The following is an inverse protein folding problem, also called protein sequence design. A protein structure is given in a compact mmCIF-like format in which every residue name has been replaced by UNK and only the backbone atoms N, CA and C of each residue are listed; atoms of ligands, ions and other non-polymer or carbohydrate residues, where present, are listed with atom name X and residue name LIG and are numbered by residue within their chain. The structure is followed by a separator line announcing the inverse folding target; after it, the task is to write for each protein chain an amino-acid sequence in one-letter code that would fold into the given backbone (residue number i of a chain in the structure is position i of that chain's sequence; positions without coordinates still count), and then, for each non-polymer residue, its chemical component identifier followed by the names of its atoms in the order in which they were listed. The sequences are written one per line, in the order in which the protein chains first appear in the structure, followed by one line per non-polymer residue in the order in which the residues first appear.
data_IF_723959970557
#
_entry.id   IF_723959970557
#
_cell.length_a   1.000
_cell.length_b   1.000
_cell.length_c   1.000
_cell.angle_alpha   90.00
_cell.angle_beta   90.00
_cell.angle_gamma   90.00
#
_symmetry.space_group_name_H-M   'P 1'
#
loop_
_entity.id
_entity.type
_entity.pdbx_description
1 polymer ?
#
# COMPACT_ATOMS: atom_id res chain seq x y z
N UNK A 1 47.65 53.08 -10.27
CA UNK A 1 47.56 53.51 -8.84
C UNK A 1 46.71 54.33 -8.13
N UNK A 2 46.25 53.45 -7.10
CA UNK A 2 44.59 54.07 -6.30
C UNK A 2 43.68 52.72 -6.13
N UNK A 3 43.62 52.30 -4.57
CA UNK A 3 42.81 51.43 -4.03
C UNK A 3 42.37 51.75 -2.86
N UNK A 4 40.53 51.28 -3.05
CA UNK A 4 39.62 51.74 -1.92
C UNK A 4 38.82 50.77 -2.05
N UNK A 5 38.29 50.31 -0.82
CA UNK A 5 37.37 49.04 0.22
C UNK A 5 35.95 49.69 0.05
N UNK A 6 35.09 48.58 -0.04
CA UNK A 6 34.08 48.50 0.56
C UNK A 6 33.73 48.40 1.63
N UNK A 7 32.89 49.20 2.34
CA UNK A 7 31.89 49.52 3.73
C UNK A 7 30.34 48.76 3.42
N UNK A 8 29.84 47.72 4.03
CA UNK A 8 28.58 47.25 4.24
C UNK A 8 28.53 46.89 6.22
N UNK A 9 28.06 47.92 6.97
CA UNK A 9 27.68 48.01 8.40
C UNK A 9 26.74 46.86 8.76
N UNK A 10 26.84 45.83 9.82
CA UNK A 10 25.92 45.02 10.19
C UNK A 10 25.38 45.54 11.63
N UNK A 11 24.34 45.67 12.06
CA UNK A 11 23.23 45.87 13.08
C UNK A 11 22.92 44.92 13.79
N UNK A 12 23.60 44.99 14.67
CA UNK A 12 23.45 44.36 15.91
C UNK A 12 22.28 44.64 16.71
N UNK A 13 21.53 43.59 17.24
CA UNK A 13 19.88 43.83 18.34
C UNK A 13 20.07 42.84 19.03
N UNK A 14 20.44 42.99 20.15
CA UNK A 14 20.32 41.83 21.49
C UNK A 14 18.63 41.71 21.96
N UNK A 15 18.70 40.24 22.26
CA UNK A 15 17.40 40.09 22.91
C UNK A 15 17.92 38.70 23.78
N UNK A 16 17.43 38.98 25.08
CA UNK A 16 17.21 37.89 26.16
C UNK A 16 17.12 37.03 26.12
N UNK A 17 17.49 35.84 26.42
CA UNK A 17 17.53 34.45 26.72
C UNK A 17 16.69 34.25 28.19
N UNK A 18 15.81 34.44 28.12
CA UNK A 18 15.12 33.73 29.43
C UNK A 18 14.84 32.44 29.65
N UNK A 19 15.55 31.71 30.99
CA UNK A 19 15.80 30.03 30.84
C UNK A 19 14.80 29.69 31.36
N UNK A 20 13.37 29.17 30.14
CA UNK A 20 12.86 28.30 30.80
C UNK A 20 12.85 26.78 30.19
N UNK A 21 13.02 25.53 31.43
CA UNK A 21 13.26 24.34 31.43
C UNK A 21 12.13 23.77 30.41
N UNK A 22 12.14 23.13 29.46
CA UNK A 22 11.75 22.08 28.85
C UNK A 22 12.10 20.81 29.03
N UNK A 23 11.86 20.18 30.13
CA UNK A 23 12.25 18.49 29.80
C UNK A 23 11.51 17.96 28.63
N UNK A 24 12.95 17.87 27.82
CA UNK A 24 13.34 17.28 27.29
C UNK A 24 12.83 15.41 27.47
N UNK A 25 11.22 15.09 27.47
CA UNK A 25 10.87 13.59 27.99
C UNK A 25 11.99 12.64 26.54
N UNK A 26 13.00 12.85 26.81
CA UNK A 26 14.34 11.21 26.06
C UNK A 26 13.15 10.27 26.23
N UNK A 27 12.42 9.97 25.74
CA UNK A 27 12.00 8.61 26.00
C UNK A 27 12.85 7.26 24.68
N UNK A 28 14.16 7.30 25.52
CA UNK A 28 15.05 6.40 25.02
C UNK A 28 14.32 5.13 25.31
N UNK A 29 12.66 4.59 25.07
CA UNK A 29 12.73 3.01 24.98
C UNK A 29 13.88 2.62 23.77
N UNK A 30 14.58 1.74 24.67
CA UNK A 30 15.45 1.15 24.02
C UNK A 30 14.91 0.01 24.32
N UNK A 31 13.71 -0.74 22.93
CA UNK A 31 13.54 -2.16 22.96
C UNK A 31 14.29 -2.69 23.75
N UNK A 32 14.56 -3.70 24.53
CA UNK A 32 15.37 -4.33 25.23
C UNK A 32 15.57 -5.46 24.02
N UNK A 33 16.43 -5.73 23.41
CA UNK A 33 16.33 -6.37 22.77
C UNK A 33 16.27 -8.41 23.05
N UNK A 34 15.47 -9.05 22.33
CA UNK A 34 14.58 -10.18 23.17
C UNK A 34 15.68 -10.86 23.38
N UNK A 35 15.53 -11.52 24.70
CA UNK A 35 16.11 -12.59 25.63
C UNK A 35 16.61 -13.64 23.96
N UNK A 36 17.20 -14.25 23.78
CA UNK A 36 18.51 -15.35 23.38
C UNK A 36 18.20 -16.36 23.82
N UNK A 37 17.86 -16.24 25.21
CA UNK A 37 18.11 -17.69 25.52
C UNK A 37 16.78 -18.51 25.74
N UNK A 38 17.24 -19.82 25.68
CA UNK A 38 16.03 -20.94 25.71
C UNK A 38 14.55 -20.77 26.43
N UNK A 39 13.65 -20.55 25.78
CA UNK A 39 12.38 -20.89 26.42
C UNK A 39 12.15 -22.42 26.87
N UNK A 40 11.19 -22.23 28.25
CA UNK A 40 10.36 -23.35 28.39
C UNK A 40 9.74 -24.88 27.12
N UNK A 41 10.09 -25.79 26.68
CA UNK A 41 9.77 -26.30 25.80
C UNK A 41 8.16 -26.44 25.59
N UNK A 42 7.58 -26.29 26.29
CA UNK A 42 5.86 -25.98 26.73
C UNK A 42 5.70 -24.95 25.99
N UNK A 43 6.34 -23.79 25.94
CA UNK A 43 5.96 -22.35 25.27
C UNK A 43 6.81 -22.56 23.61
N UNK A 44 7.54 -23.38 23.68
CA UNK A 44 8.05 -23.16 22.17
C UNK A 44 6.95 -23.71 20.77
N UNK A 45 6.43 -22.58 19.74
CA UNK A 45 6.02 -23.08 18.67
C UNK A 45 7.25 -23.58 17.58
N UNK A 46 8.53 -23.25 17.51
CA UNK A 46 9.41 -23.67 16.79
C UNK A 46 10.67 -23.85 17.51
N UNK A 47 11.72 -24.99 17.27
CA UNK A 47 12.67 -25.56 18.17
C UNK A 47 14.01 -25.90 16.87
N UNK A 48 15.13 -25.38 17.20
CA UNK A 48 16.45 -25.45 16.17
C UNK A 48 16.64 -26.67 16.14
N UNK A 49 17.04 -27.90 15.40
CA UNK A 49 17.57 -29.20 15.38
C UNK A 49 18.68 -29.49 16.29
N UNK A 50 19.94 -28.32 16.37
CA UNK A 50 20.63 -28.76 16.85
C UNK A 50 20.81 -28.29 18.33
N UNK A 51 19.77 -27.35 18.47
CA UNK A 51 19.28 -27.48 20.30
C UNK A 51 18.48 -28.83 20.53
N UNK A 52 17.77 -28.78 20.15
CA UNK A 52 16.51 -30.44 20.35
C UNK A 52 17.49 -31.84 20.96
N UNK A 53 18.63 -31.32 19.94
CA UNK A 53 19.47 -33.12 20.24
C UNK A 53 20.63 -32.05 21.20
N UNK A 54 20.75 -31.39 21.98
CA UNK A 54 21.89 -31.00 22.65
C UNK A 54 23.25 -30.60 22.01
N UNK A 55 23.25 -30.80 20.87
CA UNK A 55 24.84 -29.98 20.14
C UNK A 55 25.03 -28.86 20.55
N UNK A 56 25.38 -28.31 21.63
CA UNK A 56 25.61 -26.94 22.13
C UNK A 56 27.04 -26.96 21.35
N UNK A 57 27.78 -27.81 21.40
CA UNK A 57 29.51 -27.33 20.85
C UNK A 57 29.44 -27.04 19.43
N UNK A 58 28.32 -26.77 18.14
CA UNK A 58 28.49 -26.51 17.04
C UNK A 58 28.17 -25.56 17.04
N UNK A 59 27.47 -24.37 17.96
CA UNK A 59 27.67 -22.91 17.89
C UNK A 59 28.39 -22.08 19.08
N UNK A 60 28.30 -23.07 20.39
CA UNK A 60 29.32 -22.15 21.32
C UNK A 60 31.17 -23.25 21.69
N UNK A 61 32.08 -22.37 21.88
CA UNK A 61 33.02 -22.48 22.53
C UNK A 61 33.54 -23.46 23.73
N UNK A 62 32.48 -23.57 24.61
CA UNK A 62 32.88 -25.18 25.65
C UNK A 62 32.67 -26.27 25.10
N UNK A 63 33.46 -27.32 25.48
CA UNK A 63 33.17 -28.61 25.24
C UNK A 63 32.61 -29.44 26.53
N UNK A 64 31.97 -28.33 27.53
CA UNK A 64 31.22 -29.00 28.60
C UNK A 64 29.92 -29.39 28.06
N UNK A 65 29.69 -30.83 28.23
CA UNK A 65 28.66 -31.54 27.84
C UNK A 65 27.47 -31.27 28.79
N UNK A 66 27.08 -30.78 29.68
CA UNK A 66 25.84 -30.43 30.63
C UNK A 66 25.12 -29.55 30.57
N UNK A 67 25.03 -28.73 29.20
CA UNK A 67 24.28 -28.14 28.71
C UNK A 67 23.43 -26.87 29.23
N UNK A 68 24.10 -26.63 30.41
CA UNK A 68 23.74 -25.68 31.26
C UNK A 68 24.59 -24.49 31.14
N UNK A 69 25.70 -24.70 30.76
CA UNK A 69 26.87 -23.28 30.40
C UNK A 69 27.34 -23.52 28.99
N UNK A 70 26.94 -24.01 27.69
CA UNK A 70 27.61 -24.21 26.38
C UNK A 70 29.03 -22.90 26.18
N UNK A 71 29.08 -22.09 26.96
CA UNK A 71 29.95 -21.34 26.19
C UNK A 71 29.92 -20.15 25.47
N UNK A 72 30.77 -19.06 24.99
CA UNK A 72 30.45 -17.97 24.19
C UNK A 72 30.46 -18.76 22.75
N UNK A 73 29.30 -18.08 22.15
CA UNK A 73 29.32 -18.26 20.43
C UNK A 73 30.58 -17.24 20.00
N UNK A 74 31.25 -17.63 18.70
CA UNK A 74 31.55 -17.18 17.97
C UNK A 74 31.53 -15.35 17.29
N UNK A 75 32.18 -14.20 17.68
CA UNK A 75 31.73 -13.29 17.50
C UNK A 75 31.06 -12.87 16.14
N UNK A 76 31.44 -13.46 14.92
CA UNK A 76 30.92 -13.42 13.49
C UNK A 76 29.59 -14.85 13.91
N UNK A 77 28.85 -14.06 14.19
CA UNK A 77 27.41 -15.34 14.29
C UNK A 77 26.61 -15.15 13.05
N UNK A 78 26.49 -14.51 12.25
CA UNK A 78 26.53 -14.38 10.71
C UNK A 78 27.18 -15.73 9.96
N UNK A 79 28.86 -15.84 10.10
CA UNK A 79 29.67 -16.57 9.51
C UNK A 79 29.16 -17.92 10.03
N UNK A 80 28.82 -18.11 11.51
CA UNK A 80 28.39 -19.51 11.79
C UNK A 80 27.65 -19.64 11.50
N UNK A 81 26.26 -18.89 11.67
CA UNK A 81 25.30 -19.38 10.55
C UNK A 81 25.23 -20.08 9.44
N UNK A 82 26.13 -19.62 8.44
CA UNK A 82 26.31 -19.48 6.76
C UNK A 82 27.12 -21.25 6.78
N UNK A 83 28.10 -21.64 7.88
CA UNK A 83 28.33 -22.56 7.73
C UNK A 83 27.63 -23.85 7.25
N UNK A 84 26.26 -23.73 7.73
CA UNK A 84 25.15 -24.65 7.44
C UNK A 84 24.06 -23.76 6.61
N UNK A 85 23.58 -23.15 6.34
CA UNK A 85 22.85 -22.57 5.90
C UNK A 85 23.49 -21.41 4.48
N UNK A 86 24.25 -21.92 4.06
CA UNK A 86 24.86 -21.64 2.64
C UNK A 86 23.99 -21.30 1.69
N UNK A 87 22.86 -21.80 1.39
CA UNK A 87 21.76 -21.50 0.60
C UNK A 87 21.52 -19.89 0.78
N UNK A 88 21.51 -19.65 1.81
CA UNK A 88 20.70 -18.54 2.78
C UNK A 88 21.40 -17.28 2.42
N UNK A 89 22.62 -17.37 3.04
CA UNK A 89 23.69 -16.91 2.78
C UNK A 89 24.20 -16.18 1.01
N UNK A 90 24.04 -17.58 0.31
CA UNK A 90 24.04 -17.08 -0.77
C UNK A 90 23.19 -16.22 -1.72
N UNK A 91 21.87 -16.60 -0.91
CA UNK A 91 20.29 -15.68 -1.92
C UNK A 91 20.78 -14.05 -1.38
N UNK A 92 21.45 -14.04 0.22
CA UNK A 92 21.38 -12.64 0.27
C UNK A 92 22.41 -12.04 -0.12
N UNK A 93 23.67 -12.89 -0.12
CA UNK A 93 24.74 -11.99 -1.23
C UNK A 93 24.67 -11.71 -2.27
N UNK A 94 23.60 -12.76 -3.16
CA UNK A 94 23.43 -12.34 -4.42
C UNK A 94 22.48 -11.73 -5.05
N UNK A 95 21.49 -11.27 -3.74
CA UNK A 95 20.05 -10.57 -4.57
C UNK A 95 20.72 -9.02 -4.49
N UNK A 96 19.77 -8.56 -5.73
CA UNK A 96 20.12 -7.02 -5.81
C UNK A 96 19.79 -5.71 -4.79
N UNK A 97 18.86 -6.34 -4.07
CA UNK A 97 18.40 -5.69 -2.58
C UNK A 97 18.37 -6.56 -1.94
N UNK A 98 19.20 -5.94 -0.50
CA UNK A 98 19.53 -6.84 0.86
C UNK A 98 19.02 -6.46 2.01
N UNK A 99 18.46 -6.80 3.07
CA UNK A 99 18.00 -5.65 4.12
C UNK A 99 19.08 -5.62 5.51
N UNK A 100 19.29 -4.46 5.30
CA UNK A 100 20.46 -4.40 6.12
C UNK A 100 20.59 -5.40 7.61
N UNK A 101 20.00 -5.09 8.27
CA UNK A 101 19.65 -6.10 9.25
C UNK A 101 20.31 -7.89 9.06
N UNK A 102 19.56 -8.39 8.16
CA UNK A 102 19.67 -9.58 7.66
C UNK A 102 21.94 -9.84 7.55
N UNK A 103 22.27 -8.83 6.95
CA UNK A 103 23.84 -8.85 6.91
C UNK A 103 24.09 -9.35 7.78
N UNK A 104 23.99 -8.47 8.98
CA UNK A 104 24.46 -8.15 10.04
C UNK A 104 24.15 -8.70 10.99
N UNK A 105 23.20 -9.41 11.35
CA UNK A 105 22.84 -10.18 12.59
C UNK A 105 21.58 -11.17 12.64
N UNK A 106 21.60 -12.28 12.12
CA UNK A 106 20.14 -13.32 12.22
C UNK A 106 19.72 -13.59 13.93
N UNK A 107 20.69 -13.47 14.51
CA UNK A 107 20.03 -13.38 15.64
C UNK A 107 19.26 -11.81 16.40
N UNK A 108 19.15 -11.00 15.60
CA UNK A 108 18.37 -10.03 15.39
C UNK A 108 16.35 -10.14 15.43
N UNK A 109 16.45 -11.36 14.67
CA UNK A 109 15.25 -12.07 13.88
C UNK A 109 14.83 -13.32 14.77
N UNK A 110 15.46 -14.34 15.08
CA UNK A 110 16.06 -15.63 14.72
C UNK A 110 16.28 -15.57 16.21
N UNK A 111 15.51 -16.77 17.47
CA UNK A 111 16.03 -17.30 18.21
C UNK A 111 16.99 -18.89 18.43
N UNK A 112 18.19 -19.07 17.97
CA UNK A 112 18.87 -19.95 17.69
C UNK A 112 18.72 -21.55 17.90
N UNK A 113 18.01 -20.85 19.59
CA UNK A 113 17.43 -22.64 19.97
C UNK A 113 15.95 -23.13 20.22
N UNK A 114 15.22 -22.24 20.67
CA UNK A 114 13.91 -22.28 20.01
C UNK A 114 12.71 -21.23 20.49
N UNK A 115 11.70 -21.00 20.01
CA UNK A 115 10.82 -19.77 19.88
C UNK A 115 9.71 -20.06 19.69
N UNK A 116 9.08 -18.99 20.21
CA UNK A 116 7.30 -19.30 20.61
C UNK A 116 6.71 -18.59 19.72
N UNK A 117 7.15 -18.61 18.19
CA UNK A 117 6.48 -18.12 16.69
C UNK A 117 7.55 -19.10 15.82
N UNK A 118 6.51 -19.42 14.25
CA UNK A 118 7.29 -20.10 13.38
C UNK A 118 8.40 -19.75 12.74
N UNK A 119 9.59 -20.74 12.20
CA UNK A 119 10.69 -20.29 11.83
C UNK A 119 11.62 -19.50 12.54
N UNK A 120 11.80 -19.94 14.21
CA UNK A 120 12.55 -19.35 15.19
C UNK A 120 12.38 -17.92 15.65
N UNK A 121 11.30 -17.22 15.05
CA UNK A 121 11.30 -15.88 15.09
C UNK A 121 11.23 -15.22 16.69
N UNK A 122 11.82 -14.53 17.07
CA UNK A 122 11.84 -14.35 18.46
C UNK A 122 10.52 -13.76 19.05
N UNK A 123 9.63 -13.12 17.95
CA UNK A 123 8.20 -12.86 18.40
C UNK A 123 7.23 -12.83 16.96
N UNK A 124 6.29 -12.83 16.92
CA UNK A 124 5.34 -13.08 15.50
C UNK A 124 5.38 -12.14 14.70
N UNK A 125 5.84 -12.37 12.94
CA UNK A 125 6.14 -11.52 12.08
C UNK A 125 5.87 -10.04 12.00
N UNK A 126 4.36 -9.73 12.17
CA UNK A 126 4.34 -8.20 12.57
C UNK A 126 4.84 -7.32 13.05
N UNK A 127 4.79 -7.98 14.82
CA UNK A 127 5.27 -7.27 15.82
C UNK A 127 6.81 -7.67 15.55
N UNK A 128 7.77 -8.14 15.11
CA UNK A 128 8.97 -8.06 14.86
C UNK A 128 9.42 -7.09 13.80
N UNK A 129 8.78 -6.70 13.02
CA UNK A 129 8.92 -5.86 11.37
C UNK A 129 8.67 -4.43 12.08
N UNK A 130 7.77 -4.30 12.67
CA UNK A 130 7.06 -3.26 13.18
C UNK A 130 7.47 -2.30 14.57
N UNK A 131 8.76 -3.07 15.34
CA UNK A 131 9.47 -2.98 16.30
C UNK A 131 10.64 -2.05 16.00
N UNK A 132 11.15 -2.27 14.51
CA UNK A 132 12.22 -0.96 13.83
C UNK A 132 11.12 0.05 12.98
N UNK A 133 10.05 -0.64 12.22
CA UNK A 133 9.49 -0.18 11.11
C UNK A 133 8.13 1.12 11.64
N UNK A 134 8.38 1.97 12.38
CA UNK A 134 7.56 2.96 12.91
C UNK A 134 6.61 3.67 12.31
N UNK A 135 7.41 4.29 11.05
CA UNK A 135 6.39 4.72 9.95
C UNK A 135 4.97 3.80 9.77
N UNK A 136 5.17 2.63 9.59
CA UNK A 136 4.37 2.09 8.89
C UNK A 136 3.70 1.35 10.48
N UNK A 137 3.86 0.94 10.87
CA UNK A 137 3.57 1.06 12.34
C UNK A 137 2.10 1.90 12.98
N UNK A 138 3.08 3.61 12.53
CA UNK A 138 1.88 4.35 12.65
C UNK A 138 0.38 4.60 11.43
N UNK A 139 1.44 4.06 10.12
CA UNK A 139 0.07 4.24 9.25
C UNK A 139 -0.80 2.82 9.38
N UNK A 140 -0.38 1.97 9.75
CA UNK A 140 -1.55 0.67 10.07
C UNK A 140 -2.39 0.92 11.38
N UNK A 141 -1.55 1.60 12.33
CA UNK A 141 -2.49 1.75 13.69
C UNK A 141 -3.36 2.70 13.71
N UNK A 142 -3.36 4.04 12.61
CA UNK A 142 -4.12 5.08 12.04
C UNK A 142 -5.30 4.60 11.26
N UNK A 143 -5.03 4.00 10.21
CA UNK A 143 -5.32 3.50 9.15
C UNK A 143 -6.63 3.16 9.54
N UNK A 144 -8.45 3.88 8.87
CA UNK A 144 -9.58 3.72 9.01
C UNK A 144 -9.83 2.54 8.44
N UNK A 145 -8.99 2.35 7.14
CA UNK A 145 -9.27 0.28 6.66
C UNK A 145 -7.66 0.44 6.40
N UNK A 146 -7.56 -0.89 6.77
CA UNK A 146 -6.56 -1.65 7.50
C UNK A 146 -6.23 -3.15 5.75
N UNK A 147 -5.25 -3.47 5.14
CA UNK A 147 -5.03 -4.32 4.66
C UNK A 147 -4.89 -5.51 5.42
N UNK A 148 -5.98 -6.57 4.85
CA UNK A 148 -5.95 -7.74 5.64
C UNK A 148 -4.59 -8.32 5.83
N UNK A 149 -4.07 -8.85 4.77
CA UNK A 149 -2.84 -9.07 4.53
C UNK A 149 -1.79 -8.48 5.08
N UNK A 150 -1.70 -7.56 6.03
CA UNK A 150 -0.50 -6.92 6.95
C UNK A 150 -1.40 -7.06 8.07
N UNK A 151 -2.14 -7.73 8.97
CA UNK A 151 -2.96 -7.81 10.07
C UNK A 151 -3.13 -9.16 10.14
N UNK A 152 -2.82 -10.14 9.28
CA UNK A 152 -3.20 -11.95 9.49
C UNK A 152 -1.74 -12.41 10.14
N UNK A 153 -1.89 -13.53 10.07
CA UNK A 153 -0.57 -14.11 10.88
C UNK A 153 0.57 -14.11 9.98
N UNK A 154 0.59 -13.89 8.72
CA UNK A 154 1.92 -14.21 7.86
C UNK A 154 2.38 -12.68 7.69
N UNK A 155 1.50 -11.65 8.12
CA UNK A 155 1.58 -9.99 7.50
C UNK A 155 2.48 -9.59 7.02
N UNK A 156 3.51 -9.21 7.19
CA UNK A 156 4.45 -8.36 5.97
C UNK A 156 5.27 -9.24 5.36
N UNK A 157 5.22 -10.98 5.56
CA UNK A 157 5.59 -11.49 4.90
C UNK A 157 4.74 -11.99 3.73
N UNK A 158 3.36 -11.83 3.54
CA UNK A 158 2.69 -11.70 2.15
C UNK A 158 3.29 -11.10 0.93
N UNK A 159 4.13 -10.12 1.24
CA UNK A 159 4.37 -9.21 0.64
C UNK A 159 5.87 -9.04 0.49
N UNK A 160 6.61 -9.31 1.21
CA UNK A 160 8.01 -8.90 1.39
C UNK A 160 8.87 -10.30 1.75
N UNK A 161 10.15 -10.20 1.29
CA UNK A 161 10.91 -11.15 1.34
C UNK A 161 11.88 -10.49 2.64
N UNK A 162 11.85 -10.68 3.83
CA UNK A 162 12.42 -9.92 5.27
C UNK A 162 14.23 -9.79 4.89
N UNK A 163 14.83 -11.27 4.07
CA UNK A 163 16.34 -11.01 4.28
C UNK A 163 16.85 -10.23 2.83
N UNK A 164 16.42 -10.64 1.76
CA UNK A 164 16.54 -10.58 0.55
C UNK A 164 15.52 -10.32 -0.69
N UNK A 165 15.64 -9.54 -1.66
CA UNK A 165 15.08 -9.70 -2.97
C UNK A 165 15.89 -9.35 -3.83
N UNK A 166 15.45 -9.68 -4.99
CA UNK A 166 15.65 -8.88 -6.16
C UNK A 166 14.99 -7.25 -6.93
N UNK A 167 13.91 -7.50 -5.61
CA UNK A 167 12.85 -6.40 -6.52
C UNK A 167 12.74 -5.32 -5.52
N UNK A 168 12.80 -4.59 -5.63
CA UNK A 168 12.80 -2.66 -4.97
C UNK A 168 11.81 -2.66 -3.47
N UNK A 169 11.80 -2.55 -1.96
CA UNK A 169 11.37 -2.89 -1.04
C UNK A 169 11.29 -4.06 -0.49
N UNK A 170 12.03 -4.76 -1.35
CA UNK A 170 12.46 -6.61 -0.85
C UNK A 170 10.93 -7.24 -1.22
N UNK A 171 10.03 -6.95 -2.63
CA UNK A 171 9.10 -7.47 -2.77
C UNK A 171 9.06 -9.06 -3.33
N UNK A 172 8.84 -10.04 -2.92
CA UNK A 172 8.42 -11.38 -3.36
C UNK A 172 8.22 -11.14 -4.83
N UNK A 173 7.77 -10.38 -5.28
CA UNK A 173 7.20 -9.87 -7.00
C UNK A 173 7.46 -8.97 -7.31
N UNK A 174 7.21 -8.47 -8.61
CA UNK A 174 6.67 -7.32 -8.92
C UNK A 174 5.37 -6.38 -9.09
N UNK A 175 5.54 -5.39 -8.44
CA UNK A 175 4.12 -4.84 -8.03
C UNK A 175 2.92 -5.33 -8.36
N UNK A 176 2.73 -5.40 -9.79
CA UNK A 176 1.80 -5.81 -10.29
C UNK A 176 1.42 -7.31 -10.16
N UNK A 177 2.63 -7.98 -10.59
CA UNK A 177 2.25 -9.54 -10.92
C UNK A 177 1.84 -10.28 -8.93
N UNK A 178 2.08 -9.43 -7.64
CA UNK A 178 2.00 -9.65 -6.49
C UNK A 178 0.58 -9.22 -6.35
N UNK A 179 0.08 -7.72 -6.31
CA UNK A 179 -1.34 -7.93 -6.27
C UNK A 179 -1.88 -8.73 -6.90
N UNK A 180 -2.09 -9.11 -8.41
CA UNK A 180 -2.83 -10.00 -9.14
C UNK A 180 -2.37 -11.17 -8.50
N UNK A 181 -1.51 -11.59 -8.01
CA UNK A 181 -1.49 -13.43 -7.41
C UNK A 181 -2.60 -13.10 -6.35
N UNK A 182 -2.99 -12.36 -5.50
CA UNK A 182 -4.31 -12.44 -4.19
C UNK A 182 -5.85 -11.87 -5.23
N UNK A 183 -5.45 -10.80 -6.01
CA UNK A 183 -6.73 -10.47 -6.67
C UNK A 183 -7.15 -10.47 -7.80
N UNK A 184 -6.94 -11.80 -8.12
CA UNK A 184 -7.65 -12.45 -9.09
C UNK A 184 -8.78 -13.30 -9.03
N UNK A 185 -9.02 -13.67 -7.82
CA UNK A 185 -9.76 -14.74 -7.66
C UNK A 185 -11.60 -14.39 -6.88
N UNK A 186 -12.55 -14.63 -7.36
CA UNK A 186 -14.08 -14.44 -6.58
C UNK A 186 -13.64 -15.10 -5.29
N UNK A 187 -12.80 -14.81 -4.65
CA UNK A 187 -12.47 -15.11 -3.12
C UNK A 187 -13.22 -14.20 -2.56
N UNK A 188 -14.44 -14.48 -1.24
CA UNK A 188 -14.49 -13.50 -0.09
C UNK A 188 -13.08 -13.51 0.54
N UNK A 189 -13.34 -11.79 1.16
CA UNK A 189 -12.36 -11.40 2.02
C UNK A 189 -12.82 -11.53 3.57
N UNK A 190 -11.96 -11.33 4.64
CA UNK A 190 -12.32 -11.70 5.60
C UNK A 190 -13.87 -11.16 6.14
N UNK A 191 -14.22 -10.05 5.62
CA UNK A 191 -15.48 -9.25 5.55
C UNK A 191 -16.32 -10.00 5.14
N UNK A 192 -16.49 -11.11 4.49
CA UNK A 192 -17.02 -11.73 3.02
C UNK A 192 -17.56 -10.65 2.28
N UNK A 193 -16.75 -9.46 1.64
CA UNK A 193 -17.26 -9.14 0.32
C UNK A 193 -16.04 -9.99 -0.68
N UNK A 194 -16.60 -10.31 -1.80
CA UNK A 194 -15.72 -10.50 -2.95
C UNK A 194 -14.82 -9.62 -3.55
N UNK A 195 -13.79 -9.92 -3.39
CA UNK A 195 -12.72 -8.93 -4.03
C UNK A 195 -12.94 -9.47 -5.47
N UNK A 196 -12.51 -8.27 -6.29
CA UNK A 196 -12.84 -7.77 -7.41
C UNK A 196 -11.63 -8.83 -8.28
N UNK A 197 -11.97 -9.70 -9.20
CA UNK A 197 -10.96 -10.85 -9.96
C UNK A 197 -10.46 -9.82 -11.15
N UNK A 198 -9.36 -9.47 -11.04
CA UNK A 198 -8.43 -8.66 -12.34
C UNK A 198 -8.31 -9.19 -13.05
N UNK A 199 -7.92 -10.83 -13.21
CA UNK A 199 -7.43 -11.43 -14.33
C UNK A 199 -8.93 -11.54 -15.31
N UNK A 200 -10.00 -12.13 -14.95
CA UNK A 200 -11.23 -11.93 -15.28
C UNK A 200 -11.58 -10.47 -16.03
N UNK A 201 -11.43 -9.23 -14.48
CA UNK A 201 -11.86 -7.89 -15.53
C UNK A 201 -10.90 -7.77 -16.37
N UNK A 202 -10.19 -7.23 -16.40
CA UNK A 202 -8.75 -6.77 -17.54
C UNK A 202 -8.56 -7.96 -18.83
N UNK A 203 -9.28 -9.25 -18.80
CA UNK A 203 -9.17 -10.06 -19.96
C UNK A 203 -10.06 -9.76 -20.68
N UNK A 204 -11.69 -9.56 -19.96
CA UNK A 204 -13.12 -9.51 -20.42
C UNK A 204 -13.19 -7.26 -21.08
N UNK A 205 -12.51 -6.79 -20.61
CA UNK A 205 -12.21 -5.62 -20.49
C UNK A 205 -11.41 -4.91 -21.47
N UNK A 206 -11.68 -3.93 -22.71
CA UNK A 206 -10.32 -3.85 -23.53
C UNK A 206 -9.67 -2.40 -23.49
N UNK A 207 -10.67 -1.73 -22.37
CA UNK A 207 -10.34 -0.68 -22.27
C UNK A 207 -9.75 -0.24 -20.95
N UNK A 208 -8.80 -0.72 -20.84
CA UNK A 208 -7.97 -0.28 -19.60
C UNK A 208 -7.58 1.16 -18.75
N UNK A 209 -7.99 1.52 -17.40
CA UNK A 209 -7.05 3.02 -17.15
C UNK A 209 -5.64 3.29 -16.96
N UNK A 210 -5.41 4.13 -17.45
CA UNK A 210 -3.77 4.54 -17.82
C UNK A 210 -2.75 3.89 -16.86
N UNK A 211 -3.48 4.62 -15.31
CA UNK A 211 -2.70 3.61 -14.11
C UNK A 211 -2.77 1.88 -14.51
N UNK A 212 -4.17 1.43 -14.75
CA UNK A 212 -4.19 -0.03 -14.40
C UNK A 212 -3.17 -0.57 -15.73
N UNK A 213 -3.23 -0.11 -17.01
CA UNK A 213 -2.94 -0.22 -18.29
C UNK A 213 -1.37 -0.40 -18.05
N UNK A 214 -0.82 0.34 -17.07
CA UNK A 214 0.45 0.82 -16.60
C UNK A 214 0.94 -0.06 -15.78
N UNK A 215 0.06 -1.26 -15.41
CA UNK A 215 0.86 -1.86 -14.34
C UNK A 215 0.51 -1.09 -12.72
N UNK A 216 0.37 0.07 -12.60
CA UNK A 216 0.76 0.65 -11.27
C UNK A 216 -0.59 1.05 -9.87
N UNK A 217 -0.42 -0.36 -9.53
CA UNK A 217 -2.25 -0.29 -8.58
C UNK A 217 -1.83 0.86 -7.67
N UNK A 218 -0.39 1.00 -6.83
CA UNK A 218 -0.11 2.03 -6.01
C UNK A 218 -0.37 3.35 -6.17
N UNK A 219 -0.52 3.91 -7.74
CA UNK A 219 -0.70 5.26 -8.19
C UNK A 219 -2.10 5.90 -7.45
N UNK A 220 -3.03 4.71 -7.14
CA UNK A 220 -4.57 5.00 -6.04
C UNK A 220 -4.67 4.01 -4.64
N UNK A 221 -3.83 3.15 -4.93
CA UNK A 221 -4.03 2.49 -3.12
C UNK A 221 -2.44 2.50 -2.53
N UNK A 222 -3.30 2.81 -1.01
CA UNK A 222 -2.06 2.65 -0.27
C UNK A 222 -1.72 0.95 0.33
N UNK A 223 -1.20 0.30 0.17
CA UNK A 223 -0.94 -1.10 0.35
C UNK A 223 -1.00 -1.76 2.13
N UNK A 224 -0.84 -0.38 2.86
CA UNK A 224 -0.67 -0.82 4.42
C UNK A 224 -1.82 -0.64 4.77
N UNK A 225 -2.59 0.38 4.44
CA UNK A 225 -4.05 1.13 5.07
C UNK A 225 -4.24 2.12 4.98
N UNK A 226 -5.26 2.82 5.03
CA UNK A 226 -5.71 4.07 4.62
C UNK A 226 -6.90 4.54 5.57
N UNK A 227 -6.98 5.85 5.37
CA UNK A 227 -8.12 6.57 5.64
C UNK A 227 -9.46 6.65 5.17
N UNK A 228 -9.10 6.06 3.97
CA UNK A 228 -10.26 6.00 2.56
C UNK A 228 -10.64 4.34 1.97
N UNK A 229 -11.96 3.94 2.27
CA UNK A 229 -12.22 3.25 1.15
C UNK A 229 -11.32 2.28 0.65
N UNK A 230 -11.44 1.03 0.74
CA UNK A 230 -10.36 0.22 -0.72
C UNK A 230 -9.41 0.45 -0.39
N UNK A 231 -9.00 1.20 0.91
CA UNK A 231 -7.05 1.49 0.74
C UNK A 231 -6.95 2.51 -0.37
N UNK A 232 -7.63 3.33 -0.45
CA UNK A 232 -7.47 4.63 -1.62
C UNK A 232 -6.43 5.87 -0.78
N UNK A 233 -5.50 6.45 -1.60
CA UNK A 233 -4.47 7.01 -1.37
C UNK A 233 -5.64 8.20 -0.77
N UNK A 234 -6.51 8.92 -1.42
CA UNK A 234 -7.42 9.72 -1.88
C UNK A 234 -8.51 9.85 -1.48
N UNK A 235 -9.12 11.30 -1.09
CA UNK A 235 -10.90 10.70 -1.43
C UNK A 235 -11.60 10.31 -2.34
N UNK A 236 -12.78 9.63 -2.41
CA UNK A 236 -13.34 9.49 -3.43
C UNK A 236 -14.78 8.66 -2.91
N UNK A 237 -16.11 8.83 -3.45
CA UNK A 237 -17.06 8.76 -2.56
C UNK A 237 -18.03 7.46 -3.40
N UNK A 238 -17.87 6.36 -2.44
CA UNK A 238 -18.69 5.13 -2.66
C UNK A 238 -19.92 4.66 -3.33
N UNK A 239 -20.69 5.96 -3.10
CA UNK A 239 -21.97 6.22 -3.21
C UNK A 239 -22.24 6.41 -4.89
N UNK A 240 -23.54 6.34 -5.15
CA UNK A 240 -24.00 6.53 -6.74
C UNK A 240 -24.29 8.33 -7.09
N UNK A 241 -24.33 8.58 -5.73
CA UNK A 241 -25.11 10.24 -5.39
C UNK A 241 -24.48 10.97 -4.14
N UNK A 242 -23.61 12.24 -4.52
CA UNK A 242 -23.10 12.66 -3.82
C UNK A 242 -23.00 14.41 -3.90
N UNK A 243 -23.12 15.00 -3.45
CA UNK A 243 -23.01 16.57 -3.75
C UNK A 243 -21.50 16.61 -4.32
N UNK A 244 -21.68 17.96 -5.06
CA UNK A 244 -20.27 18.25 -6.12
C UNK A 244 -19.29 19.28 -4.78
N UNK A 245 -18.27 18.55 -4.56
CA UNK A 245 -17.70 19.46 -3.96
C UNK A 245 -16.01 18.53 -4.06
N UNK A 246 -15.14 19.73 -4.44
CA UNK A 246 -13.47 18.92 -4.46
C UNK A 246 -12.94 17.81 -4.09
N UNK A 247 -12.92 18.09 -2.70
CA UNK A 247 -12.34 17.65 -1.72
C UNK A 247 -13.13 15.68 -1.81
N UNK A 248 -14.17 15.83 -1.99
CA UNK A 248 -15.12 14.43 -2.24
C UNK A 248 -14.18 13.61 -3.73
N UNK A 249 -13.68 14.47 -4.51
CA UNK A 249 -13.44 13.68 -6.00
C UNK A 249 -11.44 13.56 -5.78
N UNK A 250 -11.14 14.35 -4.76
CA UNK A 250 -9.53 14.79 -4.71
C UNK A 250 -8.67 13.24 -5.19
N UNK A 251 -9.25 12.38 -5.53
CA UNK A 251 -8.09 11.29 -5.86
C UNK A 251 -8.14 11.27 -7.05
N UNK A 252 -9.18 11.92 -8.41
CA UNK A 252 -9.67 11.56 -9.47
C UNK A 252 -8.78 12.71 -10.54
N UNK A 253 -9.62 14.40 -9.42
CA UNK A 253 -8.40 15.50 -9.47
C UNK A 253 -6.84 15.51 -9.53
N UNK A 254 -6.35 14.40 -8.95
CA UNK A 254 -4.82 14.17 -8.84
C UNK A 254 -4.39 14.46 -10.51
N UNK A 255 -4.81 13.88 -11.12
CA UNK A 255 -4.74 13.83 -12.67
C UNK A 255 -5.85 14.33 -13.76
N UNK A 256 -7.14 14.03 -13.47
CA UNK A 256 -7.98 14.88 -13.83
C UNK A 256 -8.38 16.00 -13.88
N UNK A 257 -8.64 16.77 -15.26
CA UNK A 257 -9.40 18.36 -15.17
C UNK A 257 -10.58 18.44 -14.49
N UNK A 258 -10.71 18.98 -13.54
CA UNK A 258 -11.67 19.63 -12.64
C UNK A 258 -12.61 20.76 -13.08
N UNK A 259 -11.72 21.17 -14.36
CA UNK A 259 -12.76 22.31 -15.20
C UNK A 259 -13.65 21.69 -16.70
N UNK A 260 -13.62 20.68 -16.56
CA UNK A 260 -14.76 19.47 -17.41
C UNK A 260 -16.35 19.67 -16.06
N UNK A 261 -16.22 20.21 -15.36
CA UNK A 261 -17.58 19.94 -14.44
C UNK A 261 -17.63 21.57 -14.16
N UNK A 262 -17.18 22.32 -14.09
CA UNK A 262 -17.50 23.41 -13.46
C UNK A 262 -18.31 24.68 -14.04
N UNK A 263 -18.07 24.61 -15.31
CA UNK A 263 -19.00 25.65 -16.39
C UNK A 263 -20.36 24.82 -16.91
N UNK A 264 -21.15 25.37 -17.17
CA UNK A 264 -22.56 24.87 -17.47
C UNK A 264 -22.50 24.52 -19.13
N UNK A 265 -22.01 25.33 -19.60
CA UNK A 265 -21.16 25.65 -21.65
C UNK A 265 -19.93 25.74 -21.19
N UNK A 266 -19.56 25.16 -22.26
CA UNK A 266 -18.33 24.53 -22.58
C UNK A 266 -17.88 24.53 -24.23
N UNK A 267 -17.03 25.04 -25.05
CA UNK A 267 -16.71 24.30 -25.57
C UNK A 267 -15.37 23.23 -26.13
N UNK A 268 -14.68 23.67 -25.39
CA UNK A 268 -12.96 23.47 -25.11
C UNK A 268 -12.82 22.61 -24.14
N UNK A 269 -13.39 22.37 -22.69
CA UNK A 269 -13.10 21.32 -21.84
C UNK A 269 -13.17 20.43 -21.82
N UNK A 270 -14.56 19.83 -22.66
CA UNK A 270 -14.77 18.86 -22.57
C UNK A 270 -15.50 18.28 -23.72
N UNK A 271 -15.41 16.82 -24.36
CA UNK A 271 -16.39 16.47 -25.58
C UNK A 271 -17.87 15.76 -25.21
N UNK A 272 -17.46 15.46 -23.65
CA UNK A 272 -19.13 15.07 -23.13
C UNK A 272 -20.26 16.13 -22.93
N UNK A 273 -21.01 16.80 -24.68
CA UNK A 273 -21.54 17.91 -24.56
C UNK A 273 -22.34 17.85 -25.32
N UNK A 274 -23.47 18.99 -25.59
CA UNK A 274 -24.39 18.75 -26.72
C UNK A 274 -24.03 19.98 -26.98
N UNK A 275 -23.91 20.18 -28.43
CA UNK A 275 -23.83 21.77 -28.39
C UNK A 275 -22.61 22.32 -27.61
N UNK A 276 -22.60 23.20 -26.76
CA UNK A 276 -21.92 23.68 -25.86
C UNK A 276 -22.53 23.37 -24.56
N UNK A 277 -23.48 22.75 -24.70
CA UNK A 277 -24.00 22.38 -23.34
C UNK A 277 -23.18 21.43 -22.06
N UNK A 278 -22.62 21.66 -21.64
CA UNK A 278 -21.93 21.04 -20.63
C UNK A 278 -22.70 19.11 -20.14
N UNK A 279 -22.50 18.23 -20.11
CA UNK A 279 -23.14 17.14 -19.77
C UNK A 279 -22.53 16.80 -18.38
N UNK A 280 -21.28 16.92 -18.43
CA UNK A 280 -20.73 16.42 -17.05
C UNK A 280 -21.19 17.53 -16.17
N UNK A 281 -21.54 18.71 -16.20
CA UNK A 281 -21.74 19.50 -15.11
C UNK A 281 -23.28 19.81 -14.94
N UNK A 282 -24.51 18.94 -16.09
CA UNK A 282 -25.69 18.47 -15.58
C UNK A 282 -25.52 17.37 -14.78
N UNK A 283 -24.78 16.77 -14.73
CA UNK A 283 -24.86 15.09 -14.08
C UNK A 283 -23.81 15.48 -12.72
N UNK A 284 -22.79 16.27 -12.96
CA UNK A 284 -21.39 15.88 -11.54
C UNK A 284 -21.88 17.43 -10.73
N UNK A 285 -22.00 17.91 -11.34
CA UNK A 285 -21.76 19.97 -10.25
C UNK A 285 -23.60 19.89 -10.23
N UNK A 286 -23.80 19.24 -8.78
CA UNK A 286 -25.00 19.24 -8.25
C UNK A 286 -24.97 19.41 -6.98
N UNK A 287 -25.55 19.94 -6.18
CA UNK A 287 -25.29 21.01 -4.60
C UNK A 287 -25.67 19.67 -3.38
N UNK A 288 -26.83 18.31 -3.93
CA UNK A 288 -27.32 17.37 -3.05
C UNK A 288 -26.89 16.32 -3.62
N UNK A 289 -26.92 16.03 -4.97
CA UNK A 289 -27.29 14.61 -5.77
C UNK A 289 -26.77 14.98 -7.27
N UNK A 290 -25.29 15.16 -7.01
CA UNK A 290 -24.64 14.90 -8.16
C UNK A 290 -24.13 13.50 -8.21
N UNK A 291 -24.14 12.62 -9.53
CA UNK A 291 -23.48 11.34 -10.08
C UNK A 291 -22.29 11.49 -9.86
N UNK A 292 -21.77 10.80 -8.62
CA UNK A 292 -20.73 10.26 -8.77
C UNK A 292 -19.46 9.99 -10.62
N UNK A 293 -18.33 9.91 -9.86
CA UNK A 293 -17.63 9.66 -10.83
C UNK A 293 -17.77 8.25 -11.38
N UNK A 294 -18.03 7.56 -10.28
CA UNK A 294 -18.76 5.88 -10.05
C UNK A 294 -19.75 5.66 -10.76
N UNK A 295 -20.81 6.79 -10.87
CA UNK A 295 -22.13 6.55 -11.96
C UNK A 295 -22.26 6.47 -13.31
N UNK A 296 -21.00 7.01 -13.90
CA UNK A 296 -20.55 6.76 -15.35
C UNK A 296 -19.39 5.76 -15.43
N UNK A 297 -18.06 5.76 -14.80
CA UNK A 297 -16.95 5.68 -15.23
C UNK A 297 -16.77 4.12 -14.44
N UNK A 298 -16.39 3.18 -14.53
CA UNK A 298 -15.53 2.12 -14.12
C UNK A 298 -14.23 2.81 -13.92
N UNK A 299 -13.62 2.53 -13.09
CA UNK A 299 -12.12 3.17 -12.76
C UNK A 299 -10.89 1.94 -13.01
N UNK A 300 -11.12 1.00 -13.22
CA UNK A 300 -10.43 -0.20 -13.42
C UNK A 300 -9.66 -0.40 -15.27
N UNK A 301 -10.90 -0.95 -15.76
CA UNK A 301 -11.29 -1.61 -16.76
C UNK A 301 -12.76 -1.29 -16.97
N UNK A 302 -13.09 -1.26 -18.75
CA UNK A 302 -14.54 -1.54 -19.10
C UNK A 302 -14.72 -1.91 -20.37
N UNK A 303 -15.59 -2.20 -20.90
CA UNK A 303 -15.94 -2.59 -22.39
C UNK A 303 -16.09 -1.39 -23.42
N UNK A 304 -16.04 -0.34 -22.71
CA UNK A 304 -16.48 1.20 -23.51
C UNK A 304 -14.71 2.05 -23.31
N UNK A 305 -15.14 2.69 -24.83
CA UNK A 305 -14.02 3.82 -24.06
C UNK A 305 -13.92 4.77 -23.39
N UNK A 306 -13.11 5.64 -22.70
CA UNK A 306 -13.15 7.16 -21.65
C UNK A 306 -13.90 5.82 -20.09
N UNK A 307 -13.61 4.47 -20.25
CA UNK A 307 -14.00 3.87 -18.88
C UNK A 307 -15.88 3.70 -18.49
N UNK A 308 -16.46 4.26 -19.69
CA UNK A 308 -17.95 3.98 -19.23
C UNK A 308 -18.40 2.55 -18.85
N UNK A 309 -18.94 2.77 -17.93
CA UNK A 309 -19.49 1.57 -17.50
C UNK A 309 -20.42 0.88 -18.08
N UNK A 310 -21.16 -0.48 -18.48
CA UNK A 310 -21.87 -0.72 -18.99
C UNK A 310 -23.55 -0.51 -17.94
N UNK A 311 -23.12 -1.38 -16.67
CA UNK A 311 -23.88 -0.93 -15.62
C UNK A 311 -23.71 -0.61 -14.43
N UNK A 312 -24.82 0.39 -13.82
CA UNK A 312 -24.22 0.38 -12.01
C UNK A 312 -24.87 0.06 -11.26
N UNK A 313 -24.56 -0.35 -10.38
CA UNK A 313 -25.05 -0.50 -8.91
C UNK A 313 -26.38 0.60 -8.54
N UNK A 314 -27.43 0.26 -8.70
CA UNK A 314 -28.61 0.61 -8.25
C UNK A 314 -29.15 0.57 -7.45
N UNK A 315 -30.01 1.65 -6.14
CA UNK A 315 -30.65 1.16 -4.60
C UNK A 315 -29.99 0.45 -3.99
N UNK A 316 -31.04 -0.25 -3.22
CA UNK A 316 -30.80 -0.61 -1.34
C UNK A 316 -30.30 -2.17 -2.11
N UNK A 317 -30.90 -3.08 -3.38
CA UNK A 317 -30.48 -3.89 -3.45
C UNK A 317 -29.76 -4.50 -4.75
N UNK A 318 -29.11 -2.89 -4.92
CA UNK A 318 -27.73 -3.49 -5.50
C UNK A 318 -28.04 -3.81 -7.23
N UNK A 319 -29.32 -3.14 -7.87
CA UNK A 319 -29.65 -3.73 -9.04
C UNK A 319 -28.81 -3.05 -10.30
N UNK A 320 -28.20 -3.93 -10.98
CA UNK A 320 -27.29 -3.71 -12.04
C UNK A 320 -28.42 -2.48 -13.00
N UNK A 321 -28.37 -1.44 -12.79
CA UNK A 321 -29.08 -1.13 -14.21
C UNK A 321 -28.16 -0.38 -15.44
N UNK A 322 -28.38 -0.82 -16.73
CA UNK A 322 -27.94 -0.70 -17.46
C UNK A 322 -27.82 0.79 -18.04
N UNK A 323 -26.10 1.41 -18.49
CA UNK A 323 -26.32 2.68 -19.20
C UNK A 323 -26.52 2.76 -20.56
N UNK A 324 -26.44 1.18 -21.41
CA UNK A 324 -26.36 0.96 -23.00
C UNK A 324 -25.84 2.24 -23.62
N UNK A 325 -24.38 2.30 -23.30
CA UNK A 325 -23.80 3.33 -24.11
C UNK A 325 -23.76 3.16 -25.71
N UNK A 326 -23.70 3.97 -25.92
CA UNK A 326 -23.55 3.76 -27.70
C UNK A 326 -22.61 4.58 -28.20
N UNK A 327 -21.34 4.73 -28.92
CA UNK A 327 -20.24 5.87 -29.10
C UNK A 327 -21.11 5.96 -30.73
N UNK A 328 -20.89 7.19 -30.93
CA UNK A 328 -21.11 7.93 -32.62
C UNK A 328 -19.63 8.65 -32.61
N UNK A 329 -19.53 9.10 -33.79
CA UNK A 329 -18.21 9.76 -34.39
C UNK A 329 -18.38 11.11 -33.81
N UNK A 330 -19.14 12.00 -32.62
CA UNK A 330 -19.38 13.29 -32.64
C UNK A 330 -19.91 13.51 -31.22
N UNK A 331 -19.98 11.90 -30.82
CA UNK A 331 -20.73 12.06 -29.61
C UNK A 331 -21.04 10.82 -29.13
N UNK A 332 -22.02 10.32 -28.38
CA UNK A 332 -22.91 9.32 -28.17
C UNK A 332 -24.34 9.32 -27.53
N UNK A 333 -24.88 8.37 -27.40
CA UNK A 333 -26.23 8.19 -26.99
C UNK A 333 -26.29 6.94 -25.79
N UNK A 334 -27.32 7.25 -24.33
CA UNK A 334 -27.09 6.10 -23.56
C UNK A 334 -28.57 6.04 -23.27
N UNK A 335 -29.08 4.77 -22.68
CA UNK A 335 -30.41 4.06 -22.72
C UNK A 335 -30.37 3.29 -21.24
N UNK A 336 -31.25 4.10 -20.79
CA UNK A 336 -31.77 3.80 -19.47
C UNK A 336 -33.04 2.84 -19.80
N UNK A 337 -33.13 1.69 -18.60
CA UNK A 337 -34.22 1.09 -19.09
C UNK A 337 -35.66 1.30 -18.42
N UNK A 338 -35.50 2.76 -17.99
CA UNK A 338 -37.00 2.84 -17.57
C UNK A 338 -37.04 4.68 -18.67
N UNK A 339 -36.54 4.94 -19.02
CA UNK A 339 -36.34 6.42 -19.62
C UNK A 339 -36.12 6.49 -21.61
N UNK A 340 -36.38 7.25 -21.88
CA UNK A 340 -35.90 7.42 -23.18
C UNK A 340 -34.96 7.55 -23.25
N UNK A 341 -34.18 7.19 -24.31
CA UNK A 341 -32.69 7.03 -24.98
C UNK A 341 -32.42 8.49 -25.23
N UNK A 342 -31.06 9.30 -24.55
CA UNK A 342 -31.00 10.71 -24.62
C UNK A 342 -29.54 10.38 -25.66
N UNK A 343 -29.07 10.97 -26.73
CA UNK A 343 -28.26 11.17 -27.60
C UNK A 343 -27.53 13.03 -27.33
N UNK A 344 -26.37 12.94 -27.56
CA UNK A 344 -25.46 14.41 -27.73
C UNK A 344 -24.77 14.07 -28.64
N UNK A 345 -24.53 15.13 -29.53
CA UNK A 345 -23.59 15.56 -30.51
C UNK A 345 -22.29 17.15 -29.57
N UNK A 346 -21.20 17.19 -29.96
CA UNK A 346 -20.58 17.76 -29.07
C UNK A 346 -20.21 19.09 -30.95
N UNK A 347 -21.35 18.89 -31.56
CA UNK A 347 -20.39 19.64 -32.70
C UNK A 347 -21.46 20.05 -33.55
N UNK A 348 -22.99 20.12 -32.88
CA UNK A 348 -24.47 20.93 -32.99
C UNK A 348 -23.99 22.44 -32.19
N UNK A 349 -24.75 22.56 -33.31
CA UNK A 349 -24.31 24.52 -32.62
C UNK A 349 -25.78 25.15 -31.99
#
# INVERSE_FOLDING_TARGET
MFNIRSFVTALLVAGSLAAGGFLLATTTGTAAMPSLAPIPDGDAISSHAPYLTGQCGMCHDSGQPDGKSPGKVPDDVGALCATCHFDMDQEIKGSSVVHAPAMMSCTACHNPHNSPAPSLLVVEPKNLCLGCHGEIQQTISEAAVQHDAVIDEVACLNCHNPHASDIQHLLTKLPFDLCISCHSHDEPGADGRVRTNFATLLEENPYHHGPVEGKDCSACHLTHGSEHHSLLVDAFPERFYAPYERDNYALCFRCHNEENMLDPETTTTTRFRDGSRNLHYVHVNKPDRGRTCRACHEVHASENPHQIRDAVPFGPRNWMLPVNFTKTDTGGSCARTCHQTKSYDYTAE
#
